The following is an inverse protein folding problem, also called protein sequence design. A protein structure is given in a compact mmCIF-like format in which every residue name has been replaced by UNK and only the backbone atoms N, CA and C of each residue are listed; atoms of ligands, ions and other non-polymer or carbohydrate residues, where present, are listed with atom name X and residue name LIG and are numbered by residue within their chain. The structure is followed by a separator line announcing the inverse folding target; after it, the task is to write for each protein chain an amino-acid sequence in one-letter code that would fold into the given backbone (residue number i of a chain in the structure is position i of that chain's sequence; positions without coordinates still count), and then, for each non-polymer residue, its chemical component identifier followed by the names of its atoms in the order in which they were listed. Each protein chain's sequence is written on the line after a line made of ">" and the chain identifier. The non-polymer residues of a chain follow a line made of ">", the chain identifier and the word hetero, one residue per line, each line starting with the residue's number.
data_IF_039400875854
#
_entry.id   IF_039400875854
#
_cell.length_a   1.000
_cell.length_b   1.000
_cell.length_c   1.000
_cell.angle_alpha   90.00
_cell.angle_beta   90.00
_cell.angle_gamma   90.00
#
_symmetry.space_group_name_H-M   'P 1'
#
loop_
_entity.id
_entity.type
_entity.pdbx_description
1 polymer ?
#
# COMPACT_ATOMS: atom_id res chain seq x y z
N UNK A 1 -5.35 -5.37 -25.04
CA UNK A 1 -4.97 -4.92 -24.21
C UNK A 1 -4.57 -5.54 -23.11
N UNK A 2 -3.02 -5.82 -21.95
CA UNK A 2 -2.88 -5.68 -20.97
C UNK A 2 -3.57 -4.99 -20.45
N UNK A 3 -3.88 -6.03 -18.98
CA UNK A 3 -4.88 -5.31 -18.05
C UNK A 3 -4.09 -4.26 -17.07
N UNK A 4 -4.38 -3.53 -16.75
CA UNK A 4 -3.84 -2.35 -15.68
C UNK A 4 -4.39 -2.69 -14.40
N UNK A 5 -3.22 -3.61 -13.35
CA UNK A 5 -3.65 -3.93 -12.34
C UNK A 5 -3.25 -2.76 -11.03
N UNK A 6 -4.53 -2.97 -9.90
CA UNK A 6 -4.79 -2.29 -9.36
C UNK A 6 -4.28 -2.67 -8.16
N UNK A 7 -3.49 -1.47 -7.26
CA UNK A 7 -2.67 -2.40 -5.75
C UNK A 7 -3.26 -1.03 -4.52
N UNK A 8 -4.42 -1.55 -3.76
CA UNK A 8 -4.74 -0.83 -2.16
C UNK A 8 -3.85 -0.18 -1.39
N UNK A 9 -3.43 0.69 -0.96
CA UNK A 9 -2.53 0.51 -0.11
C UNK A 9 -3.22 1.33 1.11
N UNK A 10 -3.63 1.09 1.98
CA UNK A 10 -4.44 0.89 3.58
C UNK A 10 -3.95 0.83 4.68
N UNK A 11 -4.56 1.33 5.79
CA UNK A 11 -4.07 0.99 7.51
C UNK A 11 -4.08 2.27 7.81
N UNK A 12 -3.88 2.70 9.44
CA UNK A 12 -3.95 3.74 10.25
C UNK A 12 -3.21 4.91 9.68
N UNK A 13 -3.77 6.39 10.17
CA UNK A 13 -3.65 7.21 10.16
C UNK A 13 -1.72 7.81 10.39
N UNK A 14 -0.86 7.85 9.62
CA UNK A 14 0.63 7.88 10.00
C UNK A 14 0.95 6.77 9.99
N UNK A 15 0.69 5.45 9.46
CA UNK A 15 1.43 4.13 9.17
C UNK A 15 2.52 4.32 8.55
N UNK A 16 2.66 5.15 7.70
CA UNK A 16 3.55 4.86 6.36
C UNK A 16 3.12 4.58 4.73
N UNK A 17 1.57 5.02 4.96
CA UNK A 17 1.43 4.18 3.39
C UNK A 17 2.27 5.21 2.53
N UNK A 18 2.09 6.60 2.02
CA UNK A 18 2.55 7.63 1.41
C UNK A 18 3.95 7.48 1.38
N UNK A 19 4.76 7.07 2.83
CA UNK A 19 6.10 7.06 2.39
C UNK A 19 6.45 5.46 1.80
N UNK A 20 5.28 4.09 1.99
CA UNK A 20 5.88 3.23 1.02
C UNK A 20 5.52 3.77 -0.41
N UNK A 21 4.46 4.36 -0.88
CA UNK A 21 4.38 4.54 -2.10
C UNK A 21 5.38 5.69 -2.65
N UNK A 22 6.26 6.44 -2.51
CA UNK A 22 7.08 7.06 -3.03
C UNK A 22 7.78 6.41 -2.95
N UNK A 23 8.71 5.23 -1.87
CA UNK A 23 9.66 4.42 -2.00
C UNK A 23 9.42 3.18 -3.34
N UNK A 24 7.83 2.63 -3.25
CA UNK A 24 7.73 2.08 -4.16
C UNK A 24 7.96 2.76 -5.67
N UNK A 25 7.29 3.93 -5.74
CA UNK A 25 7.18 4.49 -7.21
C UNK A 25 8.95 4.81 -7.70
N UNK A 26 9.60 5.16 -6.68
CA UNK A 26 11.14 5.37 -7.17
C UNK A 26 12.19 4.53 -7.54
N UNK A 27 11.91 3.36 -6.82
CA UNK A 27 12.25 1.92 -7.18
C UNK A 27 11.82 1.64 -8.41
N UNK A 28 10.71 1.11 -8.41
CA UNK A 28 9.91 0.54 -9.63
C UNK A 28 9.81 1.31 -11.40
N UNK A 29 9.49 2.62 -10.97
CA UNK A 29 9.31 3.82 -12.59
C UNK A 29 10.09 3.47 -13.58
N UNK A 30 10.97 3.17 -13.50
CA UNK A 30 11.84 3.00 -14.59
C UNK A 30 11.56 1.33 -15.66
N UNK A 31 11.00 0.65 -14.82
CA UNK A 31 10.47 -0.90 -15.48
C UNK A 31 9.08 -0.92 -15.45
N UNK A 32 8.24 -0.21 -14.68
CA UNK A 32 6.58 0.13 -14.87
C UNK A 32 6.16 1.01 -15.30
N UNK A 33 5.06 1.18 -16.23
CA UNK A 33 4.46 2.38 -16.29
C UNK A 33 3.29 2.82 -15.20
N UNK A 34 3.38 3.60 -14.63
CA UNK A 34 2.67 3.93 -13.07
C UNK A 34 2.21 4.96 -12.86
N UNK A 35 0.79 4.96 -11.97
CA UNK A 35 0.12 6.19 -11.57
C UNK A 35 -0.39 5.61 -10.15
N UNK A 36 -0.34 7.35 -9.56
CA UNK A 36 -1.12 6.87 -8.07
C UNK A 36 -2.25 7.67 -8.05
N UNK A 37 -3.41 7.26 -7.05
CA UNK A 37 -4.46 8.02 -6.78
C UNK A 37 -4.13 7.97 -5.09
N UNK A 38 -4.42 9.30 -4.41
CA UNK A 38 -4.18 8.93 -2.92
C UNK A 38 -5.62 9.99 -2.80
N UNK A 39 -6.09 9.02 -1.42
CA UNK A 39 -7.13 10.13 -1.34
C UNK A 39 -6.90 10.44 0.43
N UNK A 40 -7.14 11.27 0.49
CA UNK A 40 -7.50 12.21 1.71
C UNK A 40 -8.69 12.96 1.94
N UNK A 41 -9.30 12.79 3.45
CA UNK A 41 -10.37 13.76 3.79
C UNK A 41 -10.78 15.22 3.30
N UNK A 42 -9.52 15.70 3.76
CA UNK A 42 -9.97 17.25 3.31
C UNK A 42 -8.58 18.21 2.73
N UNK A 43 -7.74 17.35 2.41
CA UNK A 43 -6.68 17.85 1.69
C UNK A 43 -6.19 17.30 0.62
N UNK A 44 -4.96 17.39 0.32
CA UNK A 44 -4.16 16.62 -1.04
C UNK A 44 -2.82 16.51 -0.26
N UNK A 45 -2.27 16.81 0.97
CA UNK A 45 -1.61 16.68 1.12
C UNK A 45 -0.52 15.42 0.60
N UNK A 46 -1.03 14.09 0.75
CA UNK A 46 -0.25 13.16 0.23
C UNK A 46 0.13 13.03 -0.98
N UNK A 47 -0.67 13.64 -2.07
CA UNK A 47 -0.61 14.08 -3.50
C UNK A 47 0.42 15.38 -3.57
N UNK A 48 0.43 15.87 -3.12
CA UNK A 48 1.56 17.06 -2.78
C UNK A 48 2.55 16.53 -2.39
N UNK A 49 3.03 15.69 -1.64
CA UNK A 49 3.89 14.93 -0.53
C UNK A 49 4.56 14.44 -1.82
N UNK A 50 3.87 13.55 -2.62
CA UNK A 50 4.44 12.76 -3.88
C UNK A 50 5.25 13.31 -4.64
N UNK A 51 4.28 14.29 -5.09
CA UNK A 51 4.70 15.47 -6.29
C UNK A 51 5.68 15.96 -5.78
N UNK A 52 6.02 16.58 -4.59
CA UNK A 52 7.45 17.26 -4.10
C UNK A 52 8.61 16.13 -4.07
N UNK A 53 8.48 15.42 -3.73
CA UNK A 53 9.50 14.00 -3.41
C UNK A 53 9.75 13.42 -4.71
N UNK A 54 9.42 14.35 -5.98
CA UNK A 54 9.55 13.04 -6.67
C UNK A 54 9.00 11.79 -6.96
N UNK A 55 7.99 11.70 -6.55
CA UNK A 55 7.63 9.96 -6.61
C UNK A 55 7.24 9.27 -8.28
N UNK A 56 6.89 9.83 -9.16
CA UNK A 56 6.44 10.22 -10.02
C UNK A 56 6.53 11.55 -10.95
N UNK A 57 6.30 11.24 -12.33
CA UNK A 57 5.96 13.10 -12.55
C UNK A 57 4.28 13.28 -12.27
N UNK A 58 4.35 14.72 -12.12
CA UNK A 58 2.94 15.06 -11.62
C UNK A 58 1.78 14.71 -12.27
N UNK A 59 1.59 14.99 -13.20
CA UNK A 59 0.71 14.08 -14.52
C UNK A 59 0.43 13.00 -13.74
N UNK A 60 1.06 12.22 -13.16
CA UNK A 60 0.52 10.09 -12.88
C UNK A 60 0.31 10.46 -11.28
N UNK A 61 -0.37 11.37 -10.65
CA UNK A 61 -0.41 11.85 -9.04
C UNK A 61 -1.81 12.26 -9.29
N UNK A 62 -2.61 11.87 -8.81
CA UNK A 62 -4.13 11.66 -8.75
C UNK A 62 -4.69 12.75 -7.28
N UNK A 63 -5.24 13.41 -6.84
CA UNK A 63 -5.52 13.56 -5.77
C UNK A 63 -7.56 13.24 -5.22
N UNK A 64 -7.67 12.46 -4.35
CA UNK A 64 -9.28 12.77 -4.12
C UNK A 64 -9.39 13.16 -3.08
N UNK A 65 -10.44 13.98 -2.72
CA UNK A 65 -11.04 14.84 -1.84
C UNK A 65 -12.29 13.58 -1.07
N UNK A 66 -12.25 12.98 0.08
CA UNK A 66 -13.56 11.82 -0.46
C UNK A 66 -14.53 12.63 0.85
N UNK A 67 -14.37 13.80 1.04
CA UNK A 67 -15.12 14.39 2.18
C UNK A 67 -15.42 13.99 3.69
N UNK A 68 -15.55 13.08 3.68
CA UNK A 68 -16.18 12.03 4.76
C UNK A 68 -15.06 10.52 5.00
N UNK A 69 -15.56 9.42 6.05
CA UNK A 69 -14.53 8.21 6.39
C UNK A 69 -14.06 7.55 5.26
N UNK A 70 -12.79 7.57 5.27
CA UNK A 70 -11.91 7.29 4.24
C UNK A 70 -12.44 5.74 3.83
N UNK A 71 -12.96 4.77 4.45
CA UNK A 71 -13.53 3.34 4.48
C UNK A 71 -14.53 3.00 3.50
N UNK A 72 -15.42 4.23 3.42
CA UNK A 72 -16.45 4.79 2.27
C UNK A 72 -16.22 4.67 0.96
N UNK A 73 -15.17 5.64 0.74
CA UNK A 73 -14.50 5.94 -0.60
C UNK A 73 -13.64 4.76 -1.24
N UNK A 74 -13.33 3.93 -0.35
CA UNK A 74 -12.50 2.47 -0.95
C UNK A 74 -13.35 1.00 -1.13
N UNK A 75 -14.31 1.70 -0.76
CA UNK A 75 -15.61 -0.03 -0.10
C UNK A 75 -17.17 0.18 -0.42
N UNK A 76 -17.49 1.19 0.04
CA UNK A 76 -18.97 1.26 0.19
C UNK A 76 -19.64 2.22 -1.14
N UNK A 77 -18.63 3.33 -1.46
CA UNK A 77 -19.19 4.39 -2.47
C UNK A 77 -17.48 4.46 -2.99
N UNK A 78 -17.15 4.65 -4.06
CA UNK A 78 -15.81 3.95 -4.62
C UNK A 78 -15.76 4.95 -6.07
N UNK A 79 -17.01 5.44 -6.21
CA UNK A 79 -16.85 6.14 -7.22
C UNK A 79 -15.95 7.45 -7.74
N UNK A 80 -15.70 8.24 -6.79
CA UNK A 80 -14.22 9.23 -6.77
C UNK A 80 -13.24 8.54 -7.32
N UNK A 81 -12.84 7.52 -6.71
CA UNK A 81 -11.74 6.75 -7.17
C UNK A 81 -11.75 6.16 -8.42
N UNK A 82 -13.04 5.82 -9.12
CA UNK A 82 -13.06 5.25 -10.30
C UNK A 82 -13.15 6.40 -11.25
N UNK A 83 -13.64 7.34 -11.31
CA UNK A 83 -13.61 8.61 -11.71
C UNK A 83 -11.81 9.07 -11.90
N UNK A 84 -11.16 9.20 -10.56
CA UNK A 84 -9.70 9.17 -10.69
C UNK A 84 -9.06 7.88 -11.43
N UNK A 85 -9.41 7.06 -11.71
CA UNK A 85 -8.73 5.91 -12.60
C UNK A 85 -8.89 6.15 -13.64
N UNK A 86 -10.35 6.17 -14.24
CA UNK A 86 -10.45 6.43 -15.64
C UNK A 86 -10.17 7.23 -15.98
N UNK A 87 -9.49 8.68 -15.52
CA UNK A 87 -8.92 10.28 -15.59
C UNK A 87 -7.05 9.25 -16.03
N UNK A 88 -6.61 8.26 -15.06
CA UNK A 88 -5.15 8.33 -15.42
C UNK A 88 -4.95 7.60 -16.54
N UNK A 89 -5.81 6.45 -16.50
CA UNK A 89 -6.18 5.40 -17.81
C UNK A 89 -6.20 6.35 -19.58
N UNK A 90 -7.15 7.61 -19.19
CA UNK A 90 -7.33 8.72 -20.29
C UNK A 90 -5.93 9.14 -20.55
N UNK A 91 -5.37 9.66 -19.50
CA UNK A 91 -4.48 10.57 -19.73
C UNK A 91 -2.81 9.82 -20.50
N UNK A 92 -3.10 8.59 -19.47
CA UNK A 92 -1.72 7.86 -20.10
C UNK A 92 -2.47 6.11 -20.39
N UNK A 93 -2.48 5.92 -21.25
CA UNK A 93 -2.85 4.82 -21.77
C UNK A 93 -2.18 3.35 -21.64
N UNK A 94 -0.58 3.61 -21.64
CA UNK A 94 0.04 2.44 -21.47
C UNK A 94 0.46 2.15 -20.06
N UNK A 95 -0.16 2.62 -19.00
CA UNK A 95 -0.40 2.47 -17.37
C UNK A 95 -0.09 1.06 -17.42
N UNK A 96 0.32 -0.18 -16.79
CA UNK A 96 0.95 -1.19 -16.03
C UNK A 96 0.02 -1.31 -14.66
N UNK A 97 0.30 -0.41 -14.23
CA UNK A 97 0.29 -0.48 -12.30
C UNK A 97 -0.60 1.36 -12.06
N UNK A 98 -1.72 0.67 -11.19
CA UNK A 98 -2.02 2.28 -10.38
C UNK A 98 -1.78 1.81 -8.55
N UNK A 99 -1.29 2.36 -7.95
CA UNK A 99 -1.62 2.53 -6.53
C UNK A 99 -2.67 2.87 -6.45
N UNK A 100 -3.72 2.87 -5.48
CA UNK A 100 -4.61 3.40 -4.42
C UNK A 100 -4.29 3.43 -3.29
N UNK A 101 -3.83 4.79 -2.90
CA UNK A 101 -3.91 4.93 -1.19
C UNK A 101 -4.95 5.20 -0.66
N UNK A 102 -5.62 4.73 0.11
CA UNK A 102 -6.54 5.46 1.29
C UNK A 102 -6.28 6.33 1.83
N UNK A 103 -7.45 6.72 2.85
CA UNK A 103 -7.22 7.81 3.90
C UNK A 103 -6.79 6.78 4.85
N UNK A 104 -5.99 7.77 5.72
CA UNK A 104 -6.04 6.80 7.71
C UNK A 104 -7.36 6.24 8.00
N UNK A 105 -7.63 5.07 8.35
CA UNK A 105 -8.75 5.01 9.27
C UNK A 105 -8.26 3.34 9.99
N UNK A 106 -9.45 3.00 10.75
CA UNK A 106 -9.06 1.97 11.60
C UNK A 106 -9.34 0.93 10.87
N UNK A 107 -9.01 -0.33 11.85
CA UNK A 107 -8.35 -1.72 11.73
C UNK A 107 -9.28 -2.69 10.91
N UNK A 108 -11.18 -2.01 10.86
CA UNK A 108 -11.90 -2.35 9.57
C UNK A 108 -11.84 -2.19 8.60
N UNK A 109 -11.28 -0.93 7.56
CA UNK A 109 -11.00 -0.20 7.21
C UNK A 109 -10.21 -2.09 5.88
N UNK A 110 -11.00 -1.85 4.85
CA UNK A 110 -10.52 -3.01 3.32
C UNK A 110 -11.27 -2.23 1.90
N UNK A 111 -10.17 -2.64 1.22
CA UNK A 111 -10.68 -2.25 -0.51
C UNK A 111 -11.94 -3.15 -0.85
N UNK A 112 -12.69 -2.42 -1.54
CA UNK A 112 -13.60 -3.44 -2.17
C UNK A 112 -12.71 -3.79 -3.49
N UNK A 113 -13.07 -5.71 -3.56
CA UNK A 113 -12.76 -6.04 -4.72
C UNK A 113 -12.74 -5.28 -6.02
N UNK A 114 -13.89 -4.47 -6.44
CA UNK A 114 -14.56 -3.64 -7.86
C UNK A 114 -13.24 -2.75 -7.78
N UNK A 115 -12.89 -1.98 -7.29
CA UNK A 115 -11.81 -1.22 -7.10
C UNK A 115 -10.14 -1.56 -6.91
N UNK A 116 -9.74 -2.36 -6.67
CA UNK A 116 -8.27 -2.95 -6.33
C UNK A 116 -8.30 -4.53 -6.70
N UNK A 117 -7.29 -5.02 -7.62
CA UNK A 117 -6.76 -6.05 -7.76
C UNK A 117 -5.97 -7.27 -6.27
N UNK A 118 -5.38 -6.51 -5.59
CA UNK A 118 -4.31 -6.55 -4.48
C UNK A 118 -4.53 -5.49 -3.58
N UNK A 119 -4.02 -6.03 -2.31
CA UNK A 119 -4.26 -5.29 -1.03
C UNK A 119 -3.57 -5.33 -0.12
N UNK A 120 -2.67 -4.21 0.20
CA UNK A 120 -1.31 -3.86 1.09
C UNK A 120 -2.20 -3.52 2.33
N UNK A 121 -1.94 -3.78 3.15
CA UNK A 121 -2.26 -3.24 4.58
C UNK A 121 -1.09 -3.21 5.41
N UNK A 122 -0.79 -1.70 6.05
CA UNK A 122 0.27 -0.83 6.39
C UNK A 122 -0.55 -0.39 7.99
N UNK A 123 0.31 -1.06 8.86
CA UNK A 123 0.32 -1.16 9.98
C UNK A 123 1.89 -0.70 10.55
N UNK A 124 1.77 -0.09 11.97
CA UNK A 124 3.33 0.13 12.43
C UNK A 124 3.01 0.45 13.56
N UNK A 125 4.89 0.04 14.38
CA UNK A 125 5.18 -0.21 15.59
C UNK A 125 4.65 0.55 16.72
N UNK A 126 4.88 2.01 16.33
CA UNK A 126 4.37 2.94 16.96
C UNK A 126 3.09 2.49 17.64
N UNK A 127 1.97 1.70 17.14
CA UNK A 127 0.58 1.38 17.23
C UNK A 127 0.69 0.60 18.52
N UNK A 128 1.98 -0.41 18.56
CA UNK A 128 2.29 -0.63 19.90
C UNK A 128 2.07 -2.09 19.38
N UNK A 129 2.65 -2.67 20.36
CA UNK A 129 3.24 -4.35 19.94
C UNK A 129 1.61 -5.37 19.76
N UNK A 130 0.50 -4.74 20.33
CA UNK A 130 -0.65 -5.37 20.23
C UNK A 130 -1.91 -5.28 19.16
N UNK A 131 -1.11 -4.91 18.36
CA UNK A 131 -2.29 -3.79 16.72
C UNK A 131 -2.18 -5.53 16.07
N UNK A 132 -1.24 -6.34 16.30
CA UNK A 132 -1.90 -7.90 14.92
C UNK A 132 -2.97 -8.55 15.99
N UNK A 133 -2.59 -8.42 17.25
CA UNK A 133 -3.69 -9.55 17.90
C UNK A 133 -5.23 -9.07 18.14
N UNK A 134 -4.93 -7.44 17.62
CA UNK A 134 -5.92 -6.67 17.54
C UNK A 134 -7.23 -7.45 16.56
N UNK A 135 -6.77 -7.68 15.33
CA UNK A 135 -6.96 -8.15 13.46
C UNK A 135 -7.53 -7.26 13.55
N UNK A 136 -9.07 -7.03 12.28
CA UNK A 136 -9.85 -6.29 11.35
C UNK A 136 -9.28 -7.25 10.34
N UNK A 137 -9.72 -6.34 9.47
CA UNK A 137 -9.76 -7.05 8.14
C UNK A 137 -8.56 -6.87 7.05
N UNK A 138 -7.89 -5.78 7.47
CA UNK A 138 -6.77 -5.47 6.86
C UNK A 138 -5.59 -5.65 7.47
N UNK A 139 -5.91 -6.05 8.65
CA UNK A 139 -4.86 -7.39 9.32
C UNK A 139 -5.01 -8.81 8.80
N UNK A 140 -5.99 -8.91 9.14
CA UNK A 140 -6.33 -10.41 8.68
C UNK A 140 -6.37 -11.12 7.65
N UNK A 141 -6.75 -10.25 6.62
CA UNK A 141 -7.61 -10.29 4.81
C UNK A 141 -6.84 -9.64 3.83
N UNK A 142 -5.87 -8.83 4.34
CA UNK A 142 -5.23 -8.17 3.04
C UNK A 142 -4.03 -9.16 2.89
N UNK A 143 -3.74 -8.92 1.15
CA UNK A 143 -2.91 -10.13 0.52
C UNK A 143 -1.51 -10.06 0.90
N UNK A 144 -0.85 -8.64 1.43
CA UNK A 144 0.00 -8.51 1.93
C UNK A 144 0.14 -7.51 3.22
N UNK A 145 0.80 -8.09 4.33
CA UNK A 145 0.58 -7.57 5.80
C UNK A 145 1.85 -6.22 6.04
N UNK A 146 1.83 -5.03 6.12
CA UNK A 146 3.01 -4.38 6.81
C UNK A 146 2.98 -4.11 8.03
N UNK A 147 4.47 -4.55 8.74
CA UNK A 147 4.78 -3.56 9.76
C UNK A 147 5.47 -2.96 9.79
N UNK A 148 5.43 -1.42 9.49
CA UNK A 148 6.17 -0.36 9.48
C UNK A 148 7.09 0.49 10.82
N UNK A 149 8.17 0.92 10.56
CA UNK A 149 8.47 1.37 11.76
C UNK A 149 9.65 0.77 12.63
N UNK A 150 10.02 -0.31 12.42
CA UNK A 150 10.69 -1.42 13.00
C UNK A 150 11.60 -0.82 14.28
N UNK A 151 12.32 0.30 13.46
CA UNK A 151 13.34 1.13 14.30
C UNK A 151 12.95 1.74 15.87
N UNK A 152 11.57 2.18 15.99
CA UNK A 152 10.93 2.75 17.07
C UNK A 152 10.61 1.83 17.90
N UNK A 153 10.94 0.18 17.96
CA UNK A 153 10.29 -0.63 18.65
C UNK A 153 11.06 -0.75 20.29
N UNK A 154 12.05 -0.16 20.19
CA UNK A 154 13.04 0.30 21.43
C UNK A 154 12.23 1.53 22.25
N UNK A 155 11.84 2.76 21.53
CA UNK A 155 11.20 3.72 22.29
C UNK A 155 9.44 3.56 22.54
N UNK A 156 9.04 2.83 21.85
CA UNK A 156 7.60 2.54 22.77
C UNK A 156 7.90 0.79 23.21
N UNK A 157 8.37 0.74 23.70
CA UNK A 157 8.29 -0.73 24.65
C UNK A 157 7.67 -1.37 23.73
N UNK A 158 7.79 -1.86 22.12
CA UNK A 158 7.13 -2.79 21.13
C UNK A 158 7.85 -3.89 21.36
N UNK A 159 7.95 -5.13 21.40
CA UNK A 159 8.43 -6.32 21.28
C UNK A 159 8.42 -7.48 19.41
N UNK A 160 9.10 -6.71 18.59
CA UNK A 160 9.22 -7.14 17.42
C UNK A 160 9.13 -8.93 17.49
N UNK A 161 9.32 -9.54 18.53
CA UNK A 161 9.10 -11.54 18.11
C UNK A 161 7.01 -11.43 18.37
N UNK A 162 6.90 -10.78 19.67
CA UNK A 162 5.29 -10.48 19.70
C UNK A 162 4.44 -9.91 18.83
N UNK A 163 4.73 -9.28 18.08
CA UNK A 163 4.12 -8.75 16.61
C UNK A 163 4.28 -9.67 15.85
N UNK A 164 5.31 -10.93 15.15
CA UNK A 164 6.14 -12.04 14.70
C UNK A 164 4.83 -12.68 14.69
N UNK A 165 4.80 -13.59 16.03
CA UNK A 165 4.00 -14.42 16.82
C UNK A 165 2.20 -14.47 16.40
N UNK A 166 1.92 -12.64 16.80
CA UNK A 166 0.44 -12.47 16.45
C UNK A 166 0.22 -12.82 15.25
N UNK A 167 1.37 -12.02 14.32
CA UNK A 167 0.84 -11.75 12.91
C UNK A 167 0.77 -13.08 12.55
N UNK A 168 1.38 -13.96 12.89
CA UNK A 168 1.23 -15.36 12.28
C UNK A 168 0.04 -16.47 12.47
N UNK A 169 -0.55 -15.75 13.64
CA UNK A 169 -1.68 -16.59 14.76
C UNK A 169 -2.99 -15.77 13.73
N UNK A 170 -2.57 -14.65 13.54
CA UNK A 170 -3.74 -13.55 12.78
C UNK A 170 -3.76 -14.20 11.49
N UNK A 171 -3.10 -14.08 10.54
CA UNK A 171 -2.84 -14.70 9.04
C UNK A 171 -2.87 -16.05 8.39
N UNK A 172 -2.50 -16.83 9.50
CA UNK A 172 -1.93 -18.41 8.99
C UNK A 172 -0.52 -18.07 7.81
N UNK A 173 -0.95 -18.74 6.76
CA UNK A 173 0.05 -18.89 5.92
C UNK A 173 0.31 -17.69 5.22
N UNK A 174 -0.53 -16.14 4.88
CA UNK A 174 -0.93 -15.23 4.60
C UNK A 174 0.56 -14.68 4.49
N UNK A 175 0.96 -14.07 3.63
CA UNK A 175 2.67 -13.01 3.71
C UNK A 175 2.30 -12.18 4.83
N UNK A 176 3.34 -11.14 5.85
CA UNK A 176 3.33 -9.96 5.99
C UNK A 176 4.92 -9.94 5.90
N UNK A 177 5.55 -8.54 6.06
CA UNK A 177 6.92 -8.34 6.17
C UNK A 177 7.39 -6.96 7.38
N UNK A 178 8.41 -6.82 7.74
CA UNK A 178 8.61 -5.90 8.44
C UNK A 178 9.24 -4.51 7.85
N UNK A 179 9.03 -3.75 8.04
CA UNK A 179 9.94 -2.60 6.94
C UNK A 179 10.25 -1.35 8.14
N UNK A 180 11.64 -1.06 7.61
CA UNK A 180 11.65 0.48 8.21
C UNK A 180 11.95 1.22 6.70
N UNK A 181 10.74 2.42 6.34
CA UNK A 181 10.89 2.72 5.03
C UNK A 181 11.86 3.82 5.01
N UNK A 182 12.22 4.33 6.03
CA UNK A 182 13.25 4.87 6.35
C UNK A 182 14.80 5.34 6.03
N UNK A 183 15.55 3.57 5.95
CA UNK A 183 16.77 2.95 5.00
C UNK A 183 16.27 1.81 4.25
N UNK A 184 15.04 1.66 3.89
CA UNK A 184 14.62 0.94 2.45
C UNK A 184 14.96 -0.64 3.72
N UNK A 185 14.79 -0.84 4.82
CA UNK A 185 14.42 -2.67 5.29
C UNK A 185 13.18 -2.88 4.96
N UNK A 186 13.27 -4.02 4.20
CA UNK A 186 12.30 -4.94 4.08
C UNK A 186 11.66 -4.84 2.50
N UNK A 187 12.08 -3.74 2.09
CA UNK A 187 11.29 -2.74 0.77
C UNK A 187 11.40 -3.99 -0.62
N UNK A 188 12.57 -4.17 -0.35
CA UNK A 188 12.99 -4.77 -1.59
C UNK A 188 11.99 -6.18 -1.87
N UNK A 189 11.68 -7.24 -0.24
CA UNK A 189 10.77 -8.23 -0.12
C UNK A 189 9.26 -7.72 -0.68
N UNK A 190 8.97 -6.51 -0.74
CA UNK A 190 7.00 -5.97 -1.06
C UNK A 190 7.48 -5.50 -2.40
N UNK A 191 8.59 -5.02 -3.10
CA UNK A 191 8.59 -4.98 -3.91
C UNK A 191 8.81 -6.62 -5.02
N UNK A 192 9.22 -8.09 -4.54
CA UNK A 192 9.09 -8.96 -5.08
C UNK A 192 7.97 -9.28 -5.10
N UNK A 193 7.45 -9.51 -3.91
CA UNK A 193 5.87 -10.02 -3.42
C UNK A 193 4.58 -8.90 -5.32
N UNK A 194 5.01 -7.69 -5.16
CA UNK A 194 4.44 -7.34 -6.07
C UNK A 194 4.78 -8.05 -7.52
N UNK A 195 5.80 -8.26 -7.43
CA UNK A 195 6.14 -8.93 -8.99
C UNK A 195 5.65 -10.34 -9.23
N UNK A 196 5.75 -11.25 -8.31
CA UNK A 196 5.53 -12.41 -8.16
C UNK A 196 4.12 -12.78 -8.31
N UNK A 197 3.67 -12.22 -7.08
CA UNK A 197 1.81 -12.47 -6.75
C UNK A 197 1.04 -11.75 -6.98
N UNK A 198 1.41 -10.67 -7.40
CA UNK A 198 0.17 -9.70 -8.03
C UNK A 198 0.86 -9.43 -9.70
N UNK A 199 1.74 -9.03 -9.46
CA UNK A 199 2.08 -8.72 -11.49
C UNK A 199 2.10 -10.15 -12.34
N UNK A 200 2.39 -11.48 -11.24
CA UNK A 200 2.82 -12.67 -12.00
C UNK A 200 3.86 -13.02 -12.63
N UNK A 201 5.07 -12.00 -12.66
CA UNK A 201 6.23 -12.19 -13.07
C UNK A 201 6.91 -13.66 -13.30
N UNK A 202 7.40 -14.09 -14.33
CA UNK A 202 8.08 -15.24 -13.76
C UNK A 202 9.00 -15.19 -13.21
N UNK A 203 9.07 -15.56 -12.30
CA UNK A 203 10.95 -15.58 -11.74
C UNK A 203 12.37 -15.83 -12.54
N UNK A 204 13.22 -15.09 -13.08
CA UNK A 204 14.03 -14.90 -13.81
C UNK A 204 14.54 -16.85 -13.74
N UNK A 205 14.16 -17.24 -14.21
CA UNK A 205 14.67 -18.27 -14.77
C UNK A 205 16.47 -19.37 -14.18
N UNK A 206 16.58 -19.59 -13.04
CA UNK A 206 17.93 -19.78 -12.70
C UNK A 206 18.24 -21.10 -13.55
N UNK A 207 19.02 -19.87 -14.53
CA UNK A 207 19.78 -20.93 -15.32
C UNK A 207 20.34 -22.23 -14.79
N UNK A 208 19.99 -23.11 -14.79
CA UNK A 208 20.69 -25.00 -14.63
C UNK A 208 21.86 -24.60 -15.49
N UNK A 209 23.09 -23.80 -15.13
CA UNK A 209 24.44 -24.64 -15.08
C UNK A 209 25.73 -23.96 -14.42
#
# INVERSE_FOLDING_TARGET
>A
MKKVVKIGVGGPVGSGKTALLDRLCKTMRNHYRMAVVTNDIFTREDMEFLIHNEALSEDRIYGVQTGGCPHTAIREDASLNFEAIDQALSDHPDLELIFVESGGDNLAASFSPELVDASIYVIDVSGGDKVPRKGGPGVTRSDLLIINKIDVAPLVGASLEVMDRDSKKMRGDRPFVFTNLKDKTGLDTVIHWIQTEVLLESEPNSIAV
#
